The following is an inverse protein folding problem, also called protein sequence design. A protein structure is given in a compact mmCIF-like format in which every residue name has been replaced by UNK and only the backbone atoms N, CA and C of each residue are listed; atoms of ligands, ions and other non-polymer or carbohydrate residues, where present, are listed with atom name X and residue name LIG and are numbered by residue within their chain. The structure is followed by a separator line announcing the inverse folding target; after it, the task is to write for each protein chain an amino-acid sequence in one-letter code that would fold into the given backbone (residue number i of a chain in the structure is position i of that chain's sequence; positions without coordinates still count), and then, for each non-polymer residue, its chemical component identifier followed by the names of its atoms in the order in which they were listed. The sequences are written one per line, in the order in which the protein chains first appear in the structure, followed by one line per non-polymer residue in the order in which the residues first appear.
data_IF_770925393167
#
_entry.id   IF_770925393167
#
_cell.length_a   1.000
_cell.length_b   1.000
_cell.length_c   1.000
_cell.angle_alpha   90.00
_cell.angle_beta   90.00
_cell.angle_gamma   90.00
#
_symmetry.space_group_name_H-M   'P 1'
#
loop_
_entity.id
_entity.type
_entity.pdbx_description
1 polymer ?
#
# COMPACT_ATOMS: atom_id res chain seq x y z
N UNK A 1 -23.33 -19.05 -9.16
CA UNK A 1 -22.19 -19.65 -8.20
C UNK A 1 -22.18 -20.50 -7.78
N UNK A 2 -21.77 -21.87 -7.27
CA UNK A 2 -21.75 -22.28 -5.93
C UNK A 2 -20.85 -22.00 -4.81
N UNK A 3 -21.78 -21.57 -3.97
CA UNK A 3 -20.60 -21.11 -2.42
C UNK A 3 -20.11 -22.35 -2.28
N UNK A 4 -18.66 -22.92 -2.49
CA UNK A 4 -18.10 -23.34 -1.71
C UNK A 4 -18.11 -23.02 -0.95
N UNK A 5 -18.19 -24.38 0.44
CA UNK A 5 -18.15 -23.75 2.33
C UNK A 5 -16.59 -23.54 2.10
N UNK A 6 -16.25 -22.18 2.18
CA UNK A 6 -15.15 -21.60 2.56
C UNK A 6 -14.48 -22.14 3.77
N UNK A 7 -13.54 -22.21 4.83
CA UNK A 7 -13.30 -22.25 5.60
C UNK A 7 -13.12 -21.01 6.76
N UNK A 8 -14.03 -21.23 7.89
CA UNK A 8 -14.38 -20.09 8.81
C UNK A 8 -13.47 -19.08 9.06
N UNK A 9 -12.56 -19.86 9.22
CA UNK A 9 -10.86 -18.61 10.11
C UNK A 9 -10.94 -18.03 8.54
N UNK A 10 -10.86 -17.97 7.19
CA UNK A 10 -10.80 -17.01 6.14
C UNK A 10 -11.16 -15.77 6.36
N UNK A 11 -12.43 -15.85 6.96
CA UNK A 11 -12.58 -14.70 7.46
C UNK A 11 -12.14 -13.26 8.50
N UNK A 12 -11.72 -13.82 9.64
CA UNK A 12 -10.90 -13.36 10.24
C UNK A 12 -9.41 -13.05 9.93
N UNK A 13 -8.80 -14.35 9.81
CA UNK A 13 -7.81 -14.40 9.10
C UNK A 13 -7.40 -13.13 7.93
N UNK A 14 -8.65 -12.63 7.29
CA UNK A 14 -8.24 -11.74 6.30
C UNK A 14 -8.46 -10.38 7.07
N UNK A 15 -9.70 -10.37 7.94
CA UNK A 15 -9.47 -9.00 8.41
C UNK A 15 -8.32 -8.18 9.62
N UNK A 16 -7.32 -9.74 10.41
CA UNK A 16 -6.93 -9.69 11.37
C UNK A 16 -4.56 -9.67 10.62
N UNK A 17 -5.31 -9.89 9.34
CA UNK A 17 -3.92 -9.56 8.34
C UNK A 17 -4.06 -8.39 8.03
N UNK A 18 -5.16 -7.71 7.73
CA UNK A 18 -5.32 -6.32 7.17
C UNK A 18 -4.67 -5.29 8.67
N UNK A 19 -5.10 -5.59 10.10
CA UNK A 19 -4.57 -5.10 10.82
C UNK A 19 -3.29 -4.84 11.19
N UNK A 20 -2.78 -6.22 11.52
CA UNK A 20 -1.59 -6.08 11.42
C UNK A 20 -0.61 -5.54 10.53
N UNK A 21 -1.28 -5.35 8.65
CA UNK A 21 -0.32 -4.77 7.92
C UNK A 21 -0.28 -3.20 7.97
N UNK A 22 -1.08 -2.55 8.52
CA UNK A 22 -1.38 -1.36 9.16
C UNK A 22 -0.51 -1.18 10.71
N UNK A 23 -0.83 -2.02 11.65
CA UNK A 23 0.03 -2.00 12.69
C UNK A 23 1.79 -1.90 12.23
N UNK A 24 2.13 -2.89 11.19
CA UNK A 24 3.26 -2.76 11.25
C UNK A 24 4.00 -1.78 9.97
N UNK A 25 3.01 -1.59 9.10
CA UNK A 25 3.25 -0.40 8.15
C UNK A 25 3.82 1.35 9.14
N UNK A 26 2.74 1.23 9.98
CA UNK A 26 2.65 2.94 10.63
C UNK A 26 4.10 3.20 11.14
N UNK A 27 4.68 2.02 12.00
CA UNK A 27 6.41 2.91 12.03
C UNK A 27 7.04 3.01 11.79
N UNK A 28 7.15 2.23 10.40
CA UNK A 28 7.88 2.17 8.85
C UNK A 28 7.96 3.96 8.33
N UNK A 29 6.10 3.85 8.23
CA UNK A 29 5.72 4.84 7.66
C UNK A 29 6.24 6.27 8.56
N UNK A 30 5.74 6.12 9.68
CA UNK A 30 6.52 7.09 10.63
C UNK A 30 8.02 7.59 10.34
N UNK A 31 8.46 6.50 10.51
CA UNK A 31 10.08 6.45 10.46
C UNK A 31 10.93 7.54 9.20
N UNK A 32 9.70 6.96 7.70
CA UNK A 32 10.38 7.10 6.72
C UNK A 32 10.07 8.89 6.32
N UNK A 33 8.98 9.15 7.13
CA UNK A 33 8.56 10.74 7.22
C UNK A 33 8.90 11.53 8.12
N UNK A 34 9.94 10.85 9.34
CA UNK A 34 10.16 11.82 10.20
C UNK A 34 11.84 11.59 9.66
N UNK A 35 12.32 10.39 9.17
CA UNK A 35 13.87 10.74 9.54
C UNK A 35 14.14 10.98 8.09
N UNK A 36 13.80 11.20 6.81
CA UNK A 36 13.73 10.71 5.59
C UNK A 36 13.11 12.04 5.17
N UNK A 37 11.85 12.06 5.44
CA UNK A 37 11.04 13.61 4.77
C UNK A 37 10.37 13.23 3.43
N UNK A 38 10.21 14.30 3.29
CA UNK A 38 9.56 15.01 1.85
C UNK A 38 10.88 15.51 1.10
N UNK A 39 11.70 14.14 0.11
CA UNK A 39 12.87 15.11 -0.58
C UNK A 39 13.00 15.31 -2.02
N UNK A 40 13.04 16.36 -2.44
CA UNK A 40 13.10 17.20 -3.81
C UNK A 40 14.14 17.28 -4.55
N UNK A 41 15.02 16.60 -4.28
CA UNK A 41 16.84 16.70 -4.41
C UNK A 41 16.65 16.11 -6.05
N UNK A 42 16.11 15.14 -6.96
CA UNK A 42 16.22 14.72 -7.89
C UNK A 42 14.88 14.32 -8.31
N UNK A 43 14.31 14.04 -9.21
CA UNK A 43 12.89 13.85 -9.85
C UNK A 43 12.43 12.56 -9.90
N UNK A 44 13.74 11.64 -9.64
CA UNK A 44 12.99 9.74 -9.23
C UNK A 44 12.80 10.17 -7.67
N UNK A 45 13.49 10.92 -6.84
CA UNK A 45 13.22 11.01 -5.34
C UNK A 45 12.12 12.00 -5.04
N UNK A 46 11.49 12.89 -5.83
CA UNK A 46 10.13 14.14 -5.51
C UNK A 46 9.14 12.91 -6.17
N UNK A 47 9.65 12.04 -7.06
CA UNK A 47 8.36 11.11 -7.56
C UNK A 47 8.00 9.96 -6.55
N UNK A 48 9.43 9.77 -5.79
CA UNK A 48 9.12 8.34 -4.40
C UNK A 48 8.62 8.90 -3.60
N UNK A 49 8.97 9.99 -2.96
CA UNK A 49 8.17 10.63 -1.55
C UNK A 49 6.89 10.95 -1.89
N UNK A 50 6.50 11.48 -2.95
CA UNK A 50 5.06 11.87 -3.34
C UNK A 50 4.07 10.87 -3.32
N UNK A 51 4.45 9.85 -4.13
CA UNK A 51 3.89 8.60 -4.15
C UNK A 51 3.75 7.19 -3.10
N UNK A 52 4.83 7.68 -2.07
CA UNK A 52 5.19 6.82 -1.00
C UNK A 52 4.28 7.07 0.14
N UNK A 53 4.11 9.28 0.32
CA UNK A 53 3.14 9.40 0.81
C UNK A 53 1.64 8.85 0.41
N UNK A 54 1.52 9.09 -1.29
CA UNK A 54 0.20 8.82 -1.20
C UNK A 54 -0.24 6.88 -1.05
N UNK A 55 0.60 6.66 -1.40
CA UNK A 55 0.37 5.07 -0.98
C UNK A 55 -0.66 4.72 0.30
N UNK A 56 0.24 5.13 1.81
CA UNK A 56 -0.14 5.21 2.79
C UNK A 56 -1.58 6.03 3.24
N UNK A 57 -1.35 7.27 2.57
CA UNK A 57 -3.11 7.93 2.39
C UNK A 57 -3.72 6.72 2.03
N UNK A 58 -3.86 6.13 1.21
CA UNK A 58 -5.01 5.22 0.60
C UNK A 58 -4.79 4.05 1.23
N UNK A 59 -4.00 3.50 1.75
CA UNK A 59 -4.33 2.28 2.17
C UNK A 59 -5.22 2.31 3.37
N UNK A 60 -4.67 3.57 4.78
CA UNK A 60 -5.18 4.30 5.22
C UNK A 60 -6.37 4.19 5.02
N UNK A 61 -7.52 4.99 4.20
CA UNK A 61 -8.68 5.18 3.12
C UNK A 61 -9.11 4.01 2.77
N UNK A 62 -8.61 3.54 2.33
CA UNK A 62 -8.59 1.61 2.04
C UNK A 62 -9.48 1.08 3.56
N UNK A 63 -8.93 1.08 4.46
CA UNK A 63 -9.13 0.52 5.76
C UNK A 63 -10.45 1.25 6.41
N UNK A 64 -10.74 2.41 6.78
CA UNK A 64 -11.38 3.52 7.06
C UNK A 64 -12.95 3.02 6.22
N UNK A 65 -12.67 3.24 4.91
CA UNK A 65 -14.04 2.83 3.68
C UNK A 65 -14.29 1.02 4.17
N UNK A 66 -13.50 0.56 4.22
CA UNK A 66 -14.17 -0.88 4.70
C UNK A 66 -14.78 -0.85 6.27
N UNK A 67 -14.95 0.00 6.92
CA UNK A 67 -15.56 0.08 7.99
C UNK A 67 -17.03 0.51 7.48
N UNK A 68 -17.10 1.41 6.84
CA UNK A 68 -18.36 2.32 6.44
C UNK A 68 -19.42 1.24 5.96
N UNK A 69 -20.33 1.23 6.14
CA UNK A 69 -21.60 0.33 5.75
C UNK A 69 -22.18 1.24 4.72
N UNK A 70 -22.96 0.61 4.02
CA UNK A 70 -23.63 1.41 2.60
C UNK A 70 -22.88 2.51 1.62
N UNK A 71 -21.36 1.77 1.30
CA UNK A 71 -20.89 1.80 0.14
C UNK A 71 -20.71 1.72 -0.84
N UNK A 72 -20.93 2.36 -2.10
CA UNK A 72 -21.44 2.23 -3.67
C UNK A 72 -20.02 1.01 -4.33
N UNK A 73 -20.85 0.16 -4.33
CA UNK A 73 -20.04 -1.61 -4.78
C UNK A 73 -19.14 -1.30 -5.42
N UNK A 74 -18.44 -0.01 -6.48
CA UNK A 74 -17.20 0.41 -7.25
C UNK A 74 -16.39 1.23 -6.21
N UNK A 75 -16.41 1.79 -5.25
CA UNK A 75 -15.72 2.18 -4.05
C UNK A 75 -14.81 1.66 -3.84
N UNK A 76 -14.75 0.13 -3.35
CA UNK A 76 -14.16 -0.77 -2.83
C UNK A 76 -12.47 -1.12 -4.29
N UNK A 77 -13.43 -1.55 -5.51
CA UNK A 77 -11.92 -1.62 -6.64
C UNK A 77 -11.50 -0.43 -7.39
N UNK A 78 -12.16 0.68 -6.92
CA UNK A 78 -11.05 2.15 -6.86
C UNK A 78 -10.27 2.05 -5.98
N UNK A 79 -10.59 2.10 -4.79
CA UNK A 79 -9.24 2.07 -3.36
C UNK A 79 -8.61 1.59 -3.36
N UNK A 80 -8.90 0.08 -4.33
CA UNK A 80 -7.99 -1.16 -4.49
C UNK A 80 -7.10 -0.80 -5.51
N UNK A 81 -7.37 -0.27 -6.39
CA UNK A 81 -6.70 -0.16 -7.53
C UNK A 81 -5.66 1.16 -7.60
N UNK A 82 -6.32 2.20 -6.71
CA UNK A 82 -5.18 3.40 -6.64
C UNK A 82 -4.37 2.97 -5.60
N UNK A 83 -4.54 1.90 -4.80
CA UNK A 83 -3.43 1.34 -3.78
C UNK A 83 -2.31 0.45 -4.55
N UNK A 84 -2.76 -0.13 -5.01
CA UNK A 84 -2.06 -0.82 -6.43
C UNK A 84 -1.35 -0.48 -7.21
N UNK A 85 -1.95 0.56 -7.54
CA UNK A 85 -1.49 1.82 -8.50
C UNK A 85 0.06 2.53 -7.68
N UNK A 86 -0.45 2.97 -6.89
CA UNK A 86 0.20 3.51 -5.74
C UNK A 86 1.76 2.48 -5.87
N UNK A 87 1.66 1.76 -5.12
CA UNK A 87 2.36 0.38 -5.16
C UNK A 87 3.77 0.02 -6.29
N UNK A 88 2.94 0.05 -6.88
CA UNK A 88 3.65 0.01 -8.47
C UNK A 88 4.63 0.40 -8.36
N UNK A 89 4.41 2.20 -8.38
CA UNK A 89 4.57 3.32 -8.94
C UNK A 89 6.40 3.00 -7.96
N UNK A 90 5.57 3.28 -6.49
CA UNK A 90 6.81 3.25 -5.26
C UNK A 90 8.11 2.34 -5.72
N UNK A 91 7.59 1.08 -6.01
CA UNK A 91 8.38 -0.11 -6.57
C UNK A 91 9.42 0.25 -7.55
N UNK A 92 8.77 0.65 -8.99
CA UNK A 92 9.38 1.41 -9.52
C UNK A 92 10.45 2.51 -9.66
N UNK A 93 9.98 2.79 -8.94
CA UNK A 93 11.13 4.19 -8.19
C UNK A 93 11.90 3.80 -7.36
N UNK A 94 12.25 2.70 -6.65
CA UNK A 94 12.65 2.19 -5.57
C UNK A 94 13.87 0.69 -6.52
N UNK A 95 13.18 -0.36 -6.12
CA UNK A 95 13.81 -1.28 -6.52
C UNK A 95 14.15 -1.65 -7.96
N UNK A 96 13.24 -1.25 -8.86
CA UNK A 96 13.58 -2.06 -10.17
C UNK A 96 14.89 -0.45 -10.48
N UNK A 97 15.10 1.08 -10.07
CA UNK A 97 15.92 1.77 -10.05
C UNK A 97 17.20 0.78 -9.37
N UNK A 98 16.96 0.41 -8.71
CA UNK A 98 17.99 -0.25 -7.70
C UNK A 98 18.90 -1.38 -8.19
N UNK A 99 17.87 -2.26 -9.04
CA UNK A 99 18.19 -3.41 -9.63
C UNK A 99 19.10 -3.42 -10.89
N UNK A 100 18.48 -2.09 -11.88
CA UNK A 100 19.12 -1.48 -12.66
C UNK A 100 20.38 -0.84 -12.49
N UNK A 101 20.98 -0.56 -11.79
CA UNK A 101 21.97 0.24 -11.35
C UNK A 101 23.25 -0.96 -10.63
N UNK A 102 22.26 -1.92 -9.99
CA UNK A 102 23.63 -2.88 -9.16
C UNK A 102 23.62 -4.12 -9.75
N UNK A 103 22.86 -4.83 -10.75
CA UNK A 103 22.36 -5.94 -11.30
C UNK A 103 21.90 -6.96 -10.22
N UNK A 104 21.02 -7.97 -10.89
CA UNK A 104 20.92 -8.92 -9.79
C UNK A 104 22.03 -9.65 -9.47
N UNK A 105 22.40 -9.02 -8.08
CA UNK A 105 23.80 -10.41 -7.24
C UNK A 105 22.64 -11.50 -6.65
N UNK A 106 23.32 -12.63 -8.23
CA UNK A 106 22.61 -13.83 -7.43
C UNK A 106 23.46 -14.77 -6.96
#
# INVERSE_FOLDING_TARGET
MPRGRFPAWIVPAHVWSGRLAVLASVPVAVHCLYALGFAGSDTRVLFHSLFGCFFYGAFVTKMVLLTRKGLAGWVIPVAGGVLFFALVYVWLTSALWFFQLNGLAL
#
